data_IF_824232264208
#
_entry.id   IF_824232264208
#
_cell.length_a   1.000
_cell.length_b   1.000
_cell.length_c   1.000
_cell.angle_alpha   90.00
_cell.angle_beta   90.00
_cell.angle_gamma   90.00
#
_symmetry.space_group_name_H-M   'P 1'
#
loop_
_entity.id
_entity.type
_entity.pdbx_description
1 polymer ?
#
# COMPACT_ATOMS: atom_id res chain seq x y z
N UNK A 1 3.79 26.36 1.08
CA UNK A 1 3.45 25.21 0.43
C UNK A 1 2.49 25.74 -0.97
N UNK A 2 3.48 25.81 -2.53
CA UNK A 2 2.32 25.83 -3.21
C UNK A 2 1.69 25.18 -3.18
N UNK A 3 0.10 25.43 -3.65
CA UNK A 3 -1.26 24.79 -3.66
C UNK A 3 -1.41 23.87 -4.94
N UNK A 4 -0.19 23.06 -5.59
CA UNK A 4 -0.08 21.83 -6.59
C UNK A 4 -0.96 21.14 -6.66
N UNK A 5 -1.70 22.12 -8.09
CA UNK A 5 -2.73 20.95 -8.89
C UNK A 5 -3.25 19.85 -7.91
N UNK A 6 -4.42 20.16 -7.09
CA UNK A 6 -5.46 19.30 -6.50
C UNK A 6 -6.41 19.09 -7.67
N UNK A 7 -6.29 17.82 -7.98
CA UNK A 7 -7.64 17.04 -8.94
C UNK A 7 -8.79 16.59 -8.22
N UNK A 8 -9.88 17.02 -8.53
CA UNK A 8 -11.18 16.46 -8.02
C UNK A 8 -11.45 15.07 -9.00
N UNK A 9 -11.19 13.99 -8.64
CA UNK A 9 -12.26 12.69 -8.89
C UNK A 9 -13.48 12.48 -8.59
N UNK A 10 -14.43 11.83 -9.54
CA UNK A 10 -15.50 11.51 -8.97
C UNK A 10 -15.32 9.98 -8.11
N UNK A 11 -14.97 9.45 -8.72
CA UNK A 11 -13.87 7.83 -8.18
C UNK A 11 -12.84 7.35 -8.68
N UNK A 12 -12.43 6.73 -7.69
CA UNK A 12 -10.62 5.81 -7.81
C UNK A 12 -10.79 4.70 -7.16
N UNK A 13 -10.05 3.58 -8.02
CA UNK A 13 -9.86 2.56 -7.35
C UNK A 13 -8.17 2.19 -7.36
N UNK A 14 -8.11 2.48 -6.00
CA UNK A 14 -6.77 1.62 -5.58
C UNK A 14 -6.60 0.32 -5.10
N UNK A 15 -5.40 0.08 -5.19
CA UNK A 15 -4.87 -1.51 -5.18
C UNK A 15 -3.33 -1.61 -4.37
N UNK A 16 -4.05 -1.91 -3.06
CA UNK A 16 -2.73 -2.55 -2.52
C UNK A 16 -2.25 -3.71 -2.73
N UNK A 17 -1.10 -3.95 -2.85
CA UNK A 17 -0.35 -5.23 -2.87
C UNK A 17 1.23 -5.72 -1.94
N UNK A 18 1.41 -7.03 -2.14
CA UNK A 18 2.51 -7.48 -1.06
C UNK A 18 2.84 -8.84 -0.95
N UNK A 19 3.34 -8.89 -0.27
CA UNK A 19 3.69 -10.75 -0.20
C UNK A 19 2.57 -10.87 0.96
N UNK A 20 2.02 -12.13 1.56
CA UNK A 20 1.23 -12.60 2.32
C UNK A 20 2.01 -12.19 3.48
N UNK A 21 1.17 -11.20 4.48
CA UNK A 21 2.16 -11.09 5.53
C UNK A 21 2.43 -9.72 5.62
N UNK A 22 2.55 -8.91 4.41
CA UNK A 22 2.85 -7.28 4.62
C UNK A 22 1.65 -6.06 5.07
N UNK A 23 0.46 -6.88 5.75
CA UNK A 23 -0.18 -6.13 6.13
C UNK A 23 -1.73 -5.34 5.05
N UNK A 24 -1.71 -5.96 3.79
CA UNK A 24 -1.87 -5.02 2.95
C UNK A 24 -4.01 -5.05 3.58
N UNK A 25 -4.29 -6.09 3.71
CA UNK A 25 -5.01 -6.50 4.17
C UNK A 25 -5.97 -5.41 4.72
N UNK A 26 -5.07 -5.31 5.70
CA UNK A 26 -5.17 -4.45 7.01
C UNK A 26 -5.35 -3.05 6.50
N UNK A 27 -4.19 -2.40 5.60
CA UNK A 27 -3.84 -0.83 5.25
C UNK A 27 -5.48 -0.73 4.19
N UNK A 28 -5.75 -1.75 3.27
CA UNK A 28 -6.86 -1.44 2.33
C UNK A 28 -8.12 -1.27 3.41
N UNK A 29 -8.19 -2.26 4.60
CA UNK A 29 -9.72 -1.89 5.38
C UNK A 29 -9.49 -0.89 6.31
N UNK A 30 -8.55 -0.05 6.43
CA UNK A 30 -8.04 0.92 7.33
C UNK A 30 -8.74 2.28 5.90
N UNK A 31 -8.29 2.07 4.73
CA UNK A 31 -7.84 2.94 3.70
C UNK A 31 -9.91 2.98 3.70
N UNK A 32 -10.35 2.27 3.48
CA UNK A 32 -11.87 2.05 3.16
C UNK A 32 -12.57 2.18 4.23
N UNK A 33 -12.53 2.40 5.30
CA UNK A 33 -13.28 2.24 6.60
C UNK A 33 -13.01 3.94 6.27
N UNK A 34 -12.51 4.37 6.77
CA UNK A 34 -12.11 5.87 6.81
C UNK A 34 -12.28 6.75 5.71
N UNK A 35 -12.47 6.16 4.44
CA UNK A 35 -12.88 6.95 3.28
C UNK A 35 -15.14 6.61 3.38
N UNK A 36 -15.48 5.48 4.00
CA UNK A 36 -17.04 5.06 4.17
C UNK A 36 -17.43 6.22 5.39
N UNK A 37 -16.34 6.44 6.16
CA UNK A 37 -16.89 7.64 7.38
C UNK A 37 -16.50 8.93 6.83
N UNK A 38 -15.98 9.48 5.90
CA UNK A 38 -16.03 10.76 5.02
C UNK A 38 -17.19 10.72 4.00
N UNK A 39 -18.05 9.58 3.90
CA UNK A 39 -19.66 9.48 3.05
C UNK A 39 -19.41 9.33 1.80
N UNK A 40 -18.67 8.49 1.68
CA UNK A 40 -17.97 7.91 -0.08
C UNK A 40 -18.25 6.53 -0.13
N UNK A 41 -19.27 6.31 -1.39
CA UNK A 41 -19.52 4.90 -1.61
C UNK A 41 -18.28 4.34 -1.85
N UNK A 42 -18.16 2.78 -1.09
CA UNK A 42 -17.33 1.60 -1.22
C UNK A 42 -17.20 0.66 -1.77
N UNK A 43 -16.35 -0.34 -2.74
CA UNK A 43 -17.05 -1.69 -2.79
C UNK A 43 -15.17 -1.92 -2.54
N UNK A 44 -15.03 -3.43 -2.34
CA UNK A 44 -13.67 -3.88 -1.72
C UNK A 44 -13.98 -5.15 -2.40
N UNK A 45 -12.54 -5.41 -2.89
CA UNK A 45 -11.64 -6.62 -3.07
C UNK A 45 -10.73 -7.40 -2.49
N UNK A 46 -10.80 -7.97 -1.40
CA UNK A 46 -9.73 -9.11 -0.55
C UNK A 46 -9.20 -9.71 -1.90
N UNK A 47 -7.48 -9.69 -2.02
CA UNK A 47 -7.52 -10.42 -3.06
C UNK A 47 -6.22 -11.47 -2.39
N UNK A 48 -6.29 -12.63 -2.05
CA UNK A 48 -5.44 -14.24 -1.41
C UNK A 48 -4.15 -14.10 -2.22
N UNK A 49 -3.40 -14.89 -1.92
CA UNK A 49 -2.38 -15.63 -2.56
C UNK A 49 -2.63 -16.68 -3.17
N UNK A 50 -2.41 -17.24 -4.82
CA UNK A 50 -2.47 -18.14 -5.59
C UNK A 50 -2.32 -19.30 -4.53
N UNK A 51 -1.01 -19.26 -3.93
CA UNK A 51 -0.68 -20.38 -2.95
C UNK A 51 -0.47 -19.94 -1.38
N UNK A 52 -1.48 -20.62 -0.49
CA UNK A 52 -0.89 -20.53 0.67
C UNK A 52 0.38 -20.23 1.13
N UNK A 53 1.50 -21.20 0.87
CA UNK A 53 2.83 -21.06 1.15
C UNK A 53 3.97 -20.93 0.66
N UNK A 54 3.39 -20.01 -0.32
CA UNK A 54 4.36 -19.35 -1.24
C UNK A 54 5.75 -18.78 -0.98
N UNK A 55 6.90 -18.85 -0.97
CA UNK A 55 7.98 -18.16 -0.71
C UNK A 55 7.68 -16.91 -0.79
N UNK A 56 8.42 -16.06 0.23
CA UNK A 56 8.24 -14.30 0.04
C UNK A 56 8.84 -14.02 -1.03
N UNK A 57 8.18 -13.28 -1.38
CA UNK A 57 8.84 -12.30 -2.78
C UNK A 57 8.64 -13.09 -4.21
N UNK A 58 7.89 -13.83 -4.39
CA UNK A 58 7.21 -14.97 -5.05
C UNK A 58 5.82 -14.09 -5.58
N UNK A 59 5.81 -14.02 -7.30
CA UNK A 59 4.22 -14.35 -7.57
C UNK A 59 3.27 -14.75 -6.86
N UNK A 60 3.58 -15.77 -6.93
CA UNK A 60 2.54 -16.47 -6.63
C UNK A 60 2.19 -16.49 -4.65
N UNK A 61 3.21 -15.67 -3.96
CA UNK A 61 2.67 -15.89 -2.90
C UNK A 61 1.81 -14.40 -2.95
N UNK A 62 1.88 -13.41 -3.42
CA UNK A 62 1.01 -12.08 -3.48
C UNK A 62 -0.09 -11.94 -3.08
N UNK A 63 -0.43 -10.83 -2.25
CA UNK A 63 -1.91 -10.46 -1.77
C UNK A 63 -1.73 -9.04 -2.24
N UNK A 64 -3.64 -9.25 -2.27
CA UNK A 64 -3.53 -7.46 -2.59
C UNK A 64 -5.12 -7.52 -1.62
N UNK A 65 -5.52 -6.17 -1.89
CA UNK A 65 -6.70 -5.31 -1.56
C UNK A 65 -6.90 -4.52 -2.30
N UNK A 66 -8.72 -4.76 -2.88
CA UNK A 66 -8.54 -3.34 -3.94
C UNK A 66 -9.82 -2.41 -3.07
N UNK A 67 -9.82 -1.51 -3.04
CA UNK A 67 -10.67 -0.25 -3.25
C UNK A 67 -11.00 0.54 -3.97
N UNK A 68 -12.37 0.43 -4.22
CA UNK A 68 -13.49 1.32 -4.79
C UNK A 68 -13.66 2.52 -3.99
N UNK A 69 -13.88 3.49 -4.53
CA UNK A 69 -14.25 4.38 -3.92
C UNK A 69 -14.66 5.89 -4.18
N UNK A 70 -15.85 6.39 -4.25
CA UNK A 70 -16.32 7.86 -5.01
C UNK A 70 -17.35 8.51 -4.30
N UNK A 71 -17.68 9.57 -4.78
CA UNK A 71 -18.62 10.41 -4.18
C UNK A 71 -20.48 9.42 -4.46
N UNK A 72 -20.48 8.75 -5.41
CA UNK A 72 -21.87 7.78 -4.78
C UNK A 72 -21.51 6.54 -5.23
N UNK A 73 -22.54 5.99 -4.64
CA UNK A 73 -22.47 4.50 -4.53
C UNK A 73 -21.52 3.53 -5.25
N UNK A 74 -20.72 3.08 -5.31
CA UNK A 74 -20.30 2.05 -5.46
C UNK A 74 -20.73 0.79 -5.55
N UNK A 75 -20.94 -0.01 -6.91
CA UNK A 75 -21.39 -1.48 -6.85
C UNK A 75 -20.52 -2.52 -7.32
N UNK A 76 -19.23 -1.88 -7.57
CA UNK A 76 -17.98 -3.38 -7.73
C UNK A 76 -16.92 -3.03 -7.45
N UNK A 77 -15.99 -3.53 -7.23
CA UNK A 77 -14.42 -2.91 -6.75
C UNK A 77 -13.88 -2.36 -7.40
N UNK A 78 -14.39 -2.55 -9.23
CA UNK A 78 -13.48 -2.35 -10.05
C UNK A 78 -12.53 -3.05 -11.05
N UNK A 79 -12.46 -2.92 -12.34
CA UNK A 79 -12.03 -4.17 -12.83
C UNK A 79 -10.10 -3.47 -12.64
N UNK A 80 -9.72 -2.35 -13.22
CA UNK A 80 -8.67 -1.99 -13.81
C UNK A 80 -8.14 -0.27 -12.60
N UNK A 81 -7.21 -0.46 -11.56
CA UNK A 81 -6.86 0.58 -10.83
C UNK A 81 -5.91 1.89 -11.60
N UNK A 82 -6.89 2.92 -10.56
CA UNK A 82 -6.39 4.27 -10.64
C UNK A 82 -4.59 4.44 -9.82
N UNK A 83 -4.42 3.53 -8.81
CA UNK A 83 -3.32 4.12 -8.04
C UNK A 83 -3.21 2.63 -7.81
N UNK A 84 -1.75 1.85 -7.91
CA UNK A 84 -1.34 0.64 -7.69
C UNK A 84 -0.61 1.05 -5.95
N UNK A 85 -0.32 0.28 -5.24
CA UNK A 85 0.80 0.45 -4.40
C UNK A 85 1.35 -1.02 -4.13
N UNK A 86 2.33 -0.77 -4.32
CA UNK A 86 3.37 -2.24 -4.75
C UNK A 86 4.50 -2.03 -3.41
N UNK A 87 4.30 -3.47 -2.88
CA UNK A 87 5.61 -3.47 -1.69
C UNK A 87 6.69 -3.87 -1.82
N UNK A 88 6.13 -4.66 -3.06
CA UNK A 88 7.59 -5.25 -3.64
C UNK A 88 7.78 -5.65 -5.27
N UNK A 89 8.70 -6.32 -5.72
CA UNK A 89 8.67 -6.48 -7.39
C UNK A 89 7.70 -7.49 -8.05
N UNK A 90 7.19 -8.30 -7.29
CA UNK A 90 6.42 -9.62 -7.07
C UNK A 90 5.10 -9.09 -7.15
N UNK A 91 4.72 -7.92 -6.11
CA UNK A 91 3.64 -7.14 -6.18
C UNK A 91 3.37 -6.51 -7.22
N UNK A 92 4.38 -5.82 -7.47
CA UNK A 92 4.16 -4.95 -8.70
C UNK A 92 4.03 -5.84 -10.37
N UNK A 93 4.25 -6.74 -10.31
CA UNK A 93 4.34 -7.88 -11.84
C UNK A 93 3.37 -8.53 -11.72
N UNK A 94 3.16 -8.87 -10.62
CA UNK A 94 1.34 -9.41 -10.48
C UNK A 94 0.48 -8.60 -11.15
N UNK A 95 0.21 -6.87 -10.56
CA UNK A 95 -0.53 -6.21 -10.91
C UNK A 95 -0.43 -5.72 -11.94
N UNK A 96 0.48 -5.88 -12.73
CA UNK A 96 0.96 -4.56 -13.62
C UNK A 96 -0.58 -4.84 -14.84
N UNK A 97 -0.99 -6.05 -14.95
CA UNK A 97 -2.02 -6.44 -15.99
C UNK A 97 -3.54 -5.24 -15.55
N UNK A 98 -3.55 -5.06 -14.25
CA UNK A 98 -4.84 -4.14 -13.81
C UNK A 98 -4.34 -2.66 -13.38
N UNK A 99 -3.33 -2.24 -14.15
CA UNK A 99 -3.38 -0.91 -13.95
C UNK A 99 -4.04 0.05 -15.26
N UNK A 100 -4.92 0.85 -15.24
CA UNK A 100 -5.53 1.61 -15.86
C UNK A 100 -4.29 2.55 -16.88
N UNK A 101 -4.77 3.31 -17.80
CA UNK A 101 -3.23 4.04 -18.86
C UNK A 101 -3.51 5.54 -18.09
N UNK A 102 -2.05 5.39 -18.11
CA UNK A 102 -1.99 6.62 -17.06
C UNK A 102 -2.22 6.48 -15.07
N UNK A 103 -2.44 5.48 -14.83
CA UNK A 103 -2.29 5.32 -13.88
C UNK A 103 -1.04 5.48 -12.46
N UNK A 104 -1.21 5.49 -11.28
CA UNK A 104 -0.17 6.25 -10.43
C UNK A 104 0.39 4.55 -9.84
N UNK A 105 1.96 4.45 -10.04
CA UNK A 105 2.16 3.21 -9.22
C UNK A 105 3.24 3.80 -8.14
N UNK A 106 3.04 3.46 -7.21
CA UNK A 106 3.89 3.44 -5.73
C UNK A 106 4.67 2.41 -5.35
N UNK A 107 5.65 2.37 -5.54
CA UNK A 107 6.66 1.08 -5.35
C UNK A 107 7.47 1.41 -4.66
N UNK A 108 7.80 0.04 -3.24
CA UNK A 108 8.98 0.72 -2.24
C UNK A 108 9.99 0.51 -2.99
N UNK A 109 11.17 1.10 -2.86
CA UNK A 109 12.16 1.91 -3.78
C UNK A 109 13.63 0.73 -3.00
N UNK A 110 13.53 0.11 -1.87
CA UNK A 110 14.26 -0.39 -1.04
C UNK A 110 13.80 -2.13 -1.27
N UNK A 111 12.50 -2.56 -1.93
CA UNK A 111 12.58 -3.65 -2.25
C UNK A 111 12.66 -4.19 -3.49
N UNK A 112 13.58 -2.96 -4.43
CA UNK A 112 13.70 -3.26 -5.75
C UNK A 112 15.42 -4.11 -5.03
N UNK A 113 15.96 -4.95 -5.46
CA UNK A 113 16.83 -5.62 -4.89
C UNK A 113 17.51 -6.67 -5.68
N UNK A 114 18.23 -7.31 -6.35
CA UNK A 114 18.49 -8.12 -7.25
C UNK A 114 17.97 -9.23 -6.73
N UNK A 115 18.34 -9.80 -5.69
CA UNK A 115 17.26 -11.30 -5.05
C UNK A 115 15.67 -10.87 -5.28
N UNK A 116 15.06 -9.96 -4.80
CA UNK A 116 13.86 -9.87 -5.10
C UNK A 116 13.30 -9.59 -6.95
N UNK A 117 13.84 -8.96 -7.30
CA UNK A 117 13.68 -9.27 -8.68
C UNK A 117 13.57 -10.54 -9.00
N UNK A 118 14.90 -11.76 -8.88
CA UNK A 118 15.20 -12.80 -9.28
C UNK A 118 13.98 -13.77 -8.67
N UNK A 119 13.57 -13.53 -7.63
CA UNK A 119 12.44 -14.22 -7.06
C UNK A 119 11.03 -13.66 -7.73
N UNK A 120 11.32 -13.04 -8.34
CA UNK A 120 9.76 -12.32 -8.81
C UNK A 120 9.90 -12.91 -10.35
N UNK A 121 10.97 -13.34 -10.61
CA UNK A 121 11.39 -14.06 -12.13
C UNK A 121 11.44 -12.27 -13.19
N UNK A 122 11.62 -12.09 -12.55
CA UNK A 122 12.64 -10.73 -13.35
C UNK A 122 14.01 -10.85 -14.27
N UNK A 123 13.52 -10.56 -15.48
CA UNK A 123 14.71 -10.26 -16.55
C UNK A 123 16.08 -9.59 -16.60
N UNK A 124 15.74 -8.74 -16.02
CA UNK A 124 16.56 -7.38 -15.83
C UNK A 124 16.40 -6.89 -14.59
N UNK A 125 17.30 -6.02 -14.59
CA UNK A 125 17.55 -5.50 -13.11
C UNK A 125 16.48 -3.99 -13.07
N UNK A 126 15.76 -4.16 -14.44
CA UNK A 126 15.30 -2.93 -14.42
C UNK A 126 13.49 -3.29 -14.35
N UNK A 127 12.63 -3.05 -13.07
CA UNK A 127 11.10 -3.57 -13.50
C UNK A 127 10.62 -2.32 -14.05
N UNK A 128 11.35 -1.25 -13.87
CA UNK A 128 9.91 -0.28 -14.72
C UNK A 128 10.15 -0.78 -15.88
N UNK A 129 11.18 -0.82 -16.97
CA UNK A 129 11.57 -1.01 -18.24
C UNK A 129 11.22 -2.10 -18.52
N UNK A 130 10.87 -3.28 -17.95
CA UNK A 130 10.78 -4.66 -18.33
C UNK A 130 9.10 -4.61 -18.21
N UNK A 131 8.61 -4.20 -17.53
CA UNK A 131 6.75 -3.90 -17.40
C UNK A 131 6.54 -2.69 -18.22
N UNK A 132 7.52 -2.14 -18.87
CA UNK A 132 6.60 -1.17 -19.52
C UNK A 132 6.28 0.13 -18.94
N UNK A 133 6.55 0.58 -17.82
CA UNK A 133 6.49 1.38 -17.36
C UNK A 133 6.45 3.19 -17.39
N UNK A 134 7.00 3.52 -18.49
CA UNK A 134 7.21 4.72 -18.69
C UNK A 134 6.02 5.82 -19.38
N UNK A 135 5.16 5.04 -19.72
CA UNK A 135 3.58 5.62 -19.84
C UNK A 135 3.08 5.87 -18.35
N UNK A 136 3.46 5.53 -17.10
CA UNK A 136 2.63 6.07 -16.02
C UNK A 136 3.47 6.61 -14.92
N UNK A 137 2.31 6.99 -14.00
CA UNK A 137 3.02 7.95 -13.25
C UNK A 137 3.62 7.04 -11.95
N UNK A 138 4.72 6.75 -12.08
CA UNK A 138 6.21 6.09 -11.21
C UNK A 138 6.22 6.82 -10.23
N UNK A 139 6.13 6.36 -8.67
CA UNK A 139 6.73 7.12 -7.68
C UNK A 139 7.75 5.59 -6.77
N UNK A 140 8.69 6.15 -6.81
CA UNK A 140 9.89 4.88 -5.95
C UNK A 140 10.35 5.69 -4.61
N UNK A 141 9.37 5.51 -3.99
CA UNK A 141 9.76 6.57 -2.57
C UNK A 141 10.44 4.99 -1.72
N UNK A 142 11.70 5.39 -0.85
CA UNK A 142 12.41 4.45 -0.22
C UNK A 142 11.29 3.56 1.22
N UNK A 143 10.69 3.11 1.12
CA UNK A 143 9.17 2.86 1.96
C UNK A 143 10.06 2.44 3.33
N UNK A 144 10.59 1.61 2.85
CA UNK A 144 11.03 0.68 4.02
C UNK A 144 12.17 1.51 4.68
N UNK A 145 13.20 2.05 4.31
CA UNK A 145 14.24 3.24 5.07
C UNK A 145 13.06 4.28 5.45
N UNK A 146 12.43 5.05 5.08
CA UNK A 146 11.63 6.22 5.41
C UNK A 146 10.76 5.82 7.07
N UNK A 147 10.46 4.20 7.04
CA UNK A 147 9.29 4.03 7.79
C UNK A 147 10.40 3.67 9.15
N UNK A 148 12.08 3.46 8.89
CA UNK A 148 13.04 3.28 9.86
C UNK A 148 13.13 4.12 10.35
N UNK A 149 13.48 5.75 9.52
CA UNK A 149 14.07 6.66 10.01
C UNK A 149 12.84 7.48 11.20
N UNK A 150 11.58 7.51 10.56
CA UNK A 150 10.41 8.23 11.55
C UNK A 150 10.17 7.23 12.67
N UNK A 151 11.04 5.65 12.84
CA UNK A 151 10.32 5.19 13.88
C UNK A 151 12.02 4.97 14.85
N UNK A 152 13.12 5.55 14.49
CA UNK A 152 14.07 5.39 15.09
C UNK A 152 14.10 5.56 16.58
N UNK A 153 13.15 6.27 17.26
CA UNK A 153 13.32 6.82 18.62
C UNK A 153 12.25 6.02 19.11
N UNK A 154 11.70 5.29 18.57
CA UNK A 154 10.50 4.18 19.46
C UNK A 154 11.58 2.91 20.05
N UNK A 155 12.85 2.79 20.31
CA UNK A 155 13.35 1.55 20.60
C UNK A 155 13.12 0.24 20.61
N UNK A 156 11.93 0.47 19.26
CA UNK A 156 11.66 -1.17 18.51
C UNK A 156 12.82 -2.05 18.12
N UNK A 157 12.80 -3.26 17.86
CA UNK A 157 13.59 -4.18 16.97
C UNK A 157 13.48 -3.54 15.82
N UNK A 158 14.52 -3.68 14.67
CA UNK A 158 14.46 -3.53 13.45
C UNK A 158 12.90 -4.91 12.65
N UNK A 159 12.70 -5.83 13.10
CA UNK A 159 11.82 -6.49 12.50
C UNK A 159 10.58 -5.84 13.24
N UNK A 160 10.01 -5.31 13.95
CA UNK A 160 8.88 -4.70 14.57
C UNK A 160 8.86 -3.52 13.70
N UNK A 161 9.66 -2.40 13.85
CA UNK A 161 9.85 -1.45 12.76
C UNK A 161 9.63 -1.61 11.47
N UNK A 162 10.15 -2.93 10.58
CA UNK A 162 10.07 -3.22 9.21
C UNK A 162 8.55 -3.96 9.35
N UNK A 163 7.86 -4.15 10.01
CA UNK A 163 6.52 -4.28 10.06
C UNK A 163 5.90 -3.08 9.68
N UNK A 164 5.60 -2.08 10.31
CA UNK A 164 5.13 -0.94 10.32
C UNK A 164 5.29 -0.36 8.76
N UNK A 165 5.93 -0.65 7.89
CA UNK A 165 5.82 -0.09 6.82
C UNK A 165 4.53 -0.32 5.86
N UNK A 166 3.72 -1.40 6.64
CA UNK A 166 2.48 -0.67 5.39
C UNK A 166 1.14 -0.09 6.07
N UNK A 167 1.91 0.35 7.35
CA UNK A 167 1.23 2.41 7.81
C UNK A 167 1.51 2.96 7.20
N UNK A 168 3.23 3.05 7.14
CA UNK A 168 3.78 4.53 6.34
C UNK A 168 2.92 3.98 4.59
N UNK A 169 2.62 3.31 4.29
CA UNK A 169 2.09 3.12 2.84
C UNK A 169 0.95 3.66 3.20
N UNK A 170 -0.12 3.17 3.63
CA UNK A 170 -1.53 3.83 4.24
C UNK A 170 -1.43 5.53 4.69
N UNK A 171 0.06 6.11 5.32
CA UNK A 171 0.03 7.43 5.46
C UNK A 171 -0.30 8.45 4.14
N UNK A 172 1.10 7.47 2.94
CA UNK A 172 0.95 7.97 1.46
C UNK A 172 -0.31 7.96 1.02
N UNK A 173 -1.04 7.23 1.56
CA UNK A 173 -2.48 7.18 0.39
C UNK A 173 -3.32 7.99 1.46
N UNK A 174 -3.82 8.66 2.57
CA UNK A 174 -4.18 9.14 3.09
C UNK A 174 -3.51 10.78 3.00
N UNK A 175 -2.77 10.91 2.52
CA UNK A 175 -1.73 12.28 2.27
C UNK A 175 -2.68 12.68 0.86
N UNK A 176 -2.16 11.50 -0.32
CA UNK A 176 -2.83 12.17 -1.63
C UNK A 176 -4.36 11.99 -1.80
N UNK A 177 -5.14 11.50 -0.48
CA UNK A 177 -6.65 11.69 -0.97
C UNK A 177 -7.26 12.09 -0.24
N UNK A 178 -6.33 13.36 0.88
CA UNK A 178 -6.96 13.87 1.99
C UNK A 178 -8.05 13.32 2.94
N UNK A 179 -7.16 12.33 3.41
CA UNK A 179 -8.11 11.38 4.48
C UNK A 179 -7.66 11.68 5.62
N UNK A 180 -8.66 11.97 7.08
CA UNK A 180 -8.43 12.29 8.28
C UNK A 180 -7.75 10.95 8.83
N UNK A 181 -6.30 10.45 9.62
CA UNK A 181 -5.99 9.80 10.48
C UNK A 181 -6.63 9.44 11.40
N UNK A 182 -7.32 10.31 12.06
CA UNK A 182 -8.51 9.91 13.39
C UNK A 182 -8.91 8.29 13.57
N UNK A 183 -9.33 7.36 12.60
CA UNK A 183 -10.31 6.55 12.56
C UNK A 183 -9.34 5.26 12.57
N UNK A 184 -8.03 6.04 12.23
CA UNK A 184 -6.70 5.20 11.74
C UNK A 184 -6.11 4.59 13.12
N UNK A 185 -6.29 5.47 14.05
CA UNK A 185 -5.57 5.58 15.04
C UNK A 185 -6.31 5.27 16.37
N UNK A 186 -7.78 5.32 16.23
CA UNK A 186 -8.89 4.64 17.20
C UNK A 186 -8.89 3.06 17.10
N UNK A 187 -8.79 2.84 15.95
CA UNK A 187 -8.61 1.30 15.52
C UNK A 187 -7.48 0.66 16.12
N UNK A 188 -5.64 1.37 15.83
CA UNK A 188 -4.89 0.85 15.81
C UNK A 188 -4.75 0.73 17.82
N UNK A 189 -5.47 2.11 18.71
CA UNK A 189 -5.33 1.60 19.76
C UNK A 189 -6.22 0.59 20.40
N UNK A 190 -7.22 0.26 19.77
CA UNK A 190 -8.10 -0.46 20.04
C UNK A 190 -8.21 -2.40 19.55
N UNK A 191 -6.86 -2.10 18.83
CA UNK A 191 -6.86 -3.46 18.45
C UNK A 191 -5.30 -4.25 18.72
N UNK A 192 -4.19 -2.79 19.11
CA UNK A 192 -2.79 -3.16 19.22
C UNK A 192 -2.69 -2.63 20.50
N UNK A 193 -2.55 -1.89 21.17
CA UNK A 193 -2.40 -1.24 22.57
C UNK A 193 -2.74 -1.91 23.50
N UNK A 194 -3.18 -2.92 23.88
CA UNK A 194 -3.63 -4.01 24.96
C UNK A 194 -2.95 -4.87 24.75
N UNK A 195 -2.23 -5.45 23.48
CA UNK A 195 -1.39 -6.08 23.80
C UNK A 195 0.30 -5.32 23.91
N UNK A 196 0.52 -4.29 23.34
CA UNK A 196 1.81 -3.93 22.91
C UNK A 196 1.56 -2.26 22.44
N UNK A 197 1.46 -1.51 23.91
CA UNK A 197 1.53 -0.41 23.35
C UNK A 197 2.67 0.42 22.16
N UNK A 198 3.56 -0.22 22.72
CA UNK A 198 4.65 0.54 21.66
C UNK A 198 4.57 -0.15 19.90
N UNK A 199 3.97 -0.75 20.05
CA UNK A 199 3.65 -1.33 18.63
C UNK A 199 2.36 -0.48 17.69
N UNK A 200 1.30 0.22 18.90
CA UNK A 200 0.77 0.72 18.57
C UNK A 200 0.98 2.09 18.04
N UNK A 201 1.54 2.52 18.97
CA UNK A 201 2.82 4.22 18.86
C UNK A 201 3.30 4.35 17.95
N UNK A 202 4.03 3.36 17.39
CA UNK A 202 4.75 2.88 15.91
C UNK A 202 4.17 3.04 15.27
N UNK A 203 2.85 1.97 14.79
CA UNK A 203 2.01 2.33 13.45
C UNK A 203 1.36 3.47 13.59
N UNK A 204 0.98 4.73 14.77
CA UNK A 204 0.17 5.79 14.28
C UNK A 204 1.57 7.13 14.06
N UNK A 205 2.86 7.22 14.53
CA UNK A 205 3.95 7.36 13.87
C UNK A 205 4.26 7.17 12.50
N UNK A 206 3.95 5.71 11.70
CA UNK A 206 4.52 5.96 10.42
C UNK A 206 3.31 6.11 10.03
N UNK A 207 1.96 6.40 10.16
CA UNK A 207 1.27 6.81 9.34
C UNK A 207 1.38 8.51 8.98
N UNK A 208 1.77 8.73 10.17
CA UNK A 208 2.25 10.45 10.31
C UNK A 208 3.44 10.46 9.57
N UNK A 209 4.54 10.02 9.06
CA UNK A 209 5.46 10.18 8.53
C UNK A 209 5.63 10.63 7.23
#
# INVERSE_FOLDING_TARGET
MDKTNVRELQDVVIRFSGDSGDGMQLTGTLFSDTSALLGNGISTFPDYPAEIRAPQGTVAGVSGFQVHFGSHRELNPGDYCDVLVAMNPAALKANRKWLKPGATVIIDGDSITEDHLKKACFATLDPIAELKLDEYNVVIPGITTMTRDALRETGLDNKSVTKCKNMFALGICFYLFDRPEAYAFKYIETKFAKKNPAIAEANKLAIQA
#
